data_IF_795256922884
#
_entry.id   IF_795256922884
#
_cell.length_a   1.000
_cell.length_b   1.000
_cell.length_c   1.000
_cell.angle_alpha   90.00
_cell.angle_beta   90.00
_cell.angle_gamma   90.00
#
_symmetry.space_group_name_H-M   'P 1'
#
loop_
_entity.id
_entity.type
_entity.pdbx_description
1 polymer ?
#
# COMPACT_ATOMS: atom_id res chain seq x y z
N UNK A 1 52.55 -12.56 -42.21
CA UNK A 1 52.01 -12.22 -41.29
C UNK A 1 50.74 -11.72 -41.51
N UNK A 2 49.28 -11.42 -42.42
CA UNK A 2 48.62 -10.91 -42.67
C UNK A 2 47.07 -12.25 -42.55
N UNK A 3 47.49 -13.54 -42.86
CA UNK A 3 46.43 -14.33 -42.67
C UNK A 3 45.84 -14.61 -41.29
N UNK A 4 46.84 -15.15 -40.08
CA UNK A 4 46.66 -15.19 -38.69
C UNK A 4 46.25 -14.54 -38.46
N UNK A 5 46.29 -13.24 -38.66
CA UNK A 5 45.06 -12.07 -38.34
C UNK A 5 43.97 -12.10 -38.35
N UNK A 6 43.73 -12.22 -39.85
CA UNK A 6 42.38 -12.11 -40.47
C UNK A 6 41.49 -13.61 -40.32
N UNK A 7 42.38 -14.79 -39.67
CA UNK A 7 41.23 -16.51 -39.11
C UNK A 7 41.06 -15.83 -37.58
N UNK A 8 42.08 -15.13 -36.61
CA UNK A 8 41.82 -14.65 -35.41
C UNK A 8 40.45 -13.34 -35.51
N UNK A 9 40.18 -12.44 -36.16
CA UNK A 9 38.90 -12.00 -36.70
C UNK A 9 37.70 -12.57 -36.76
N UNK A 10 37.77 -13.56 -37.57
CA UNK A 10 36.69 -13.98 -37.86
C UNK A 10 36.20 -15.22 -36.98
N UNK A 11 37.15 -15.84 -35.82
CA UNK A 11 36.59 -16.38 -34.62
C UNK A 11 35.74 -15.59 -33.58
N UNK A 12 36.54 -13.97 -33.22
CA UNK A 12 36.19 -13.58 -32.63
C UNK A 12 34.77 -12.49 -32.83
N UNK A 13 33.87 -12.14 -34.00
CA UNK A 13 32.94 -11.92 -34.42
C UNK A 13 31.82 -12.91 -34.45
N UNK A 14 32.48 -14.64 -34.47
CA UNK A 14 31.19 -15.25 -34.59
C UNK A 14 31.12 -16.06 -32.70
N UNK A 15 31.72 -15.70 -32.38
CA UNK A 15 31.66 -15.85 -30.56
C UNK A 15 30.53 -14.39 -29.78
N UNK A 16 31.11 -13.04 -30.40
CA UNK A 16 30.14 -12.59 -29.80
C UNK A 16 28.90 -11.88 -30.03
N UNK A 17 28.35 -13.16 -31.25
CA UNK A 17 26.70 -13.00 -32.02
C UNK A 17 26.20 -14.24 -30.88
N UNK A 18 26.55 -14.69 -30.29
CA UNK A 18 26.08 -15.94 -29.55
C UNK A 18 25.64 -15.11 -28.27
N UNK A 19 25.20 -15.93 -27.05
CA UNK A 19 24.66 -15.39 -25.90
C UNK A 19 25.72 -15.75 -25.28
N UNK A 20 26.23 -16.19 -25.01
CA UNK A 20 27.05 -16.91 -24.49
C UNK A 20 28.73 -15.49 -24.40
N UNK A 21 28.80 -14.89 -25.79
CA UNK A 21 29.83 -14.03 -26.06
C UNK A 21 28.96 -12.82 -24.80
N UNK A 22 28.09 -12.53 -25.46
CA UNK A 22 27.66 -11.61 -24.70
C UNK A 22 27.32 -11.58 -22.89
N UNK A 23 27.30 -12.68 -22.84
CA UNK A 23 27.09 -12.77 -21.23
C UNK A 23 28.76 -12.85 -20.51
N UNK A 24 29.62 -13.07 -21.08
CA UNK A 24 30.87 -13.06 -20.67
C UNK A 24 31.68 -11.22 -21.56
N UNK A 25 31.56 -10.57 -22.31
CA UNK A 25 31.56 -9.23 -22.54
C UNK A 25 30.63 -8.25 -21.08
N UNK A 26 29.22 -9.22 -20.89
CA UNK A 26 28.87 -7.75 -19.78
C UNK A 26 30.04 -8.37 -18.52
N UNK A 27 30.14 -9.70 -18.19
CA UNK A 27 30.61 -10.07 -17.35
C UNK A 27 31.72 -9.62 -17.08
N UNK A 28 32.82 -8.94 -18.34
CA UNK A 28 34.50 -8.07 -17.69
C UNK A 28 34.31 -7.16 -18.15
N UNK A 29 32.96 -6.25 -17.98
CA UNK A 29 32.38 -5.06 -18.10
C UNK A 29 32.23 -4.24 -16.40
N UNK A 30 31.24 -5.45 -16.17
CA UNK A 30 31.00 -5.17 -14.75
C UNK A 30 32.05 -5.35 -13.84
N UNK A 31 32.63 -6.38 -13.89
CA UNK A 31 34.28 -6.29 -13.31
C UNK A 31 35.32 -5.11 -13.56
N UNK A 32 35.46 -4.97 -14.86
CA UNK A 32 36.17 -3.80 -15.00
C UNK A 32 35.72 -2.28 -14.19
N UNK A 33 33.88 -2.33 -13.81
CA UNK A 33 33.68 -1.26 -13.40
C UNK A 33 33.99 -1.22 -11.88
N UNK A 34 33.56 -2.72 -11.38
CA UNK A 34 33.89 -2.59 -9.60
C UNK A 34 34.97 -2.51 -9.27
N UNK A 35 36.44 -3.46 -10.11
CA UNK A 35 37.44 -2.96 -9.66
C UNK A 35 38.16 -1.54 -9.85
N UNK A 36 37.71 -0.60 -10.94
CA UNK A 36 38.09 0.77 -11.13
C UNK A 36 37.02 1.49 -10.12
N UNK A 37 35.89 0.97 -9.60
CA UNK A 37 35.68 1.94 -8.22
C UNK A 37 36.09 1.58 -7.45
N UNK A 38 36.82 0.33 -7.05
CA UNK A 38 37.53 -0.34 -5.26
C UNK A 38 38.72 0.24 -5.65
N UNK A 39 39.39 0.23 -7.08
CA UNK A 39 40.70 1.12 -7.17
C UNK A 39 40.21 2.80 -6.40
N UNK A 40 39.85 3.52 -7.02
CA UNK A 40 39.22 4.32 -6.78
C UNK A 40 39.14 4.37 -4.99
N UNK A 41 38.39 4.04 -4.09
CA UNK A 41 38.08 4.02 -3.05
C UNK A 41 38.86 3.63 -2.16
N UNK A 42 40.08 3.00 -2.73
CA UNK A 42 40.85 2.78 -1.54
C UNK A 42 40.41 1.43 -0.73
N UNK A 43 41.49 0.79 0.03
CA UNK A 43 41.62 -0.19 0.68
C UNK A 43 41.89 0.36 2.54
N UNK A 44 40.15 0.49 2.60
CA UNK A 44 40.13 1.18 4.35
C UNK A 44 39.13 2.00 4.41
N UNK A 45 38.05 1.72 4.40
CA UNK A 45 37.20 2.74 5.43
C UNK A 45 35.63 2.35 5.69
N UNK A 46 35.71 1.35 5.98
CA UNK A 46 34.06 0.54 6.44
C UNK A 46 34.15 1.28 7.83
N UNK A 47 34.01 2.16 8.45
CA UNK A 47 33.58 2.32 9.73
C UNK A 47 33.87 4.21 10.09
N UNK A 48 33.26 5.13 9.12
CA UNK A 48 32.74 6.54 9.36
C UNK A 48 31.46 6.90 9.25
N UNK A 49 30.19 6.01 9.45
CA UNK A 49 29.14 6.51 9.44
C UNK A 49 28.74 7.60 10.00
N UNK A 50 28.47 8.40 9.15
CA UNK A 50 27.70 9.62 9.66
C UNK A 50 26.52 9.67 10.82
N UNK A 51 27.34 9.05 11.73
CA UNK A 51 26.47 9.21 13.10
C UNK A 51 26.90 10.50 13.99
N UNK A 52 26.44 11.61 13.13
CA UNK A 52 26.42 12.94 14.32
C UNK A 52 25.17 12.26 15.04
N UNK A 53 25.18 11.51 16.37
CA UNK A 53 24.74 11.37 17.62
C UNK A 53 24.86 11.99 18.31
N UNK A 54 24.29 13.37 18.81
CA UNK A 54 24.72 14.04 20.15
C UNK A 54 24.98 13.14 21.03
N UNK A 55 25.83 14.05 21.85
CA UNK A 55 25.91 12.59 23.30
C UNK A 55 25.05 13.30 24.04
N UNK A 56 24.75 14.48 24.15
CA UNK A 56 23.44 15.13 25.07
C UNK A 56 22.46 15.62 24.05
N UNK A 57 21.45 16.56 24.40
CA UNK A 57 20.03 17.05 24.03
C UNK A 57 21.32 18.65 23.82
N UNK A 58 20.73 18.73 22.21
CA UNK A 58 20.77 20.42 21.88
C UNK A 58 20.39 21.61 22.07
N UNK A 59 18.80 21.09 22.49
CA UNK A 59 17.89 21.67 23.09
C UNK A 59 17.38 22.73 24.47
N UNK A 60 17.95 23.60 24.46
CA UNK A 60 17.27 24.32 25.61
C UNK A 60 15.75 24.63 25.62
N UNK A 61 15.63 24.90 24.74
CA UNK A 61 13.77 25.03 24.01
C UNK A 61 13.02 23.68 24.39
N UNK A 62 12.29 24.32 25.27
CA UNK A 62 11.09 23.14 26.04
C UNK A 62 10.28 22.75 25.05
N UNK A 63 10.31 21.35 24.56
CA UNK A 63 9.57 20.53 23.54
C UNK A 63 8.00 20.44 23.43
N UNK A 64 7.39 21.27 24.30
CA UNK A 64 6.20 22.20 24.30
C UNK A 64 6.08 23.52 23.78
N UNK A 65 7.22 24.21 23.68
CA UNK A 65 7.66 25.98 23.12
C UNK A 65 7.19 25.72 21.58
N UNK A 66 5.91 26.55 21.33
CA UNK A 66 5.53 26.22 20.09
C UNK A 66 4.93 25.54 19.47
N UNK A 67 4.04 24.11 20.31
CA UNK A 67 2.82 23.42 20.29
C UNK A 67 1.61 24.28 20.00
N UNK A 68 1.37 24.57 18.43
CA UNK A 68 0.40 24.76 17.45
C UNK A 68 -0.69 24.04 17.41
N UNK A 69 -0.71 22.67 17.72
CA UNK A 69 -1.19 21.67 17.77
C UNK A 69 -2.75 21.68 18.55
N UNK A 70 -3.68 21.33 18.08
CA UNK A 70 -4.80 21.14 18.59
C UNK A 70 -5.12 19.67 19.11
N UNK A 71 -4.17 19.77 20.56
CA UNK A 71 -3.88 18.59 21.40
C UNK A 71 -4.90 17.61 21.95
N UNK A 72 -6.42 18.39 22.19
CA UNK A 72 -7.56 17.94 22.55
C UNK A 72 -8.63 17.07 21.83
N UNK A 73 -7.92 16.14 21.30
CA UNK A 73 -9.33 15.40 20.20
C UNK A 73 -10.32 14.82 21.53
N UNK A 74 -11.49 15.37 20.73
CA UNK A 74 -12.97 15.15 21.80
C UNK A 74 -12.83 13.63 22.34
N UNK A 75 -13.49 13.41 23.24
CA UNK A 75 -13.72 12.50 23.40
C UNK A 75 -14.61 11.83 22.55
N UNK A 76 -14.31 10.39 21.85
CA UNK A 76 -15.37 10.09 20.91
C UNK A 76 -16.75 9.85 20.88
N UNK A 77 -17.05 10.19 20.23
CA UNK A 77 -18.89 10.34 20.19
C UNK A 77 -19.83 8.49 19.89
N UNK A 78 -20.22 8.82 20.42
CA UNK A 78 -21.15 7.17 20.19
C UNK A 78 -21.65 7.26 18.83
N UNK A 79 -22.09 6.51 18.36
CA UNK A 79 -22.52 6.83 16.69
C UNK A 79 -23.96 6.58 16.90
N UNK A 80 -24.91 8.21 16.29
CA UNK A 80 -26.20 8.44 16.49
C UNK A 80 -27.03 7.66 14.97
N UNK A 81 -27.66 6.63 15.26
CA UNK A 81 -28.57 5.98 14.03
C UNK A 81 -29.72 6.53 14.14
N UNK A 82 -30.17 6.70 12.98
CA UNK A 82 -32.11 7.21 12.59
C UNK A 82 -32.86 5.83 13.27
N UNK A 83 -34.06 5.80 13.58
CA UNK A 83 -34.82 4.56 13.77
C UNK A 83 -35.22 4.04 12.53
N UNK A 84 -34.89 2.61 12.95
CA UNK A 84 -35.53 1.25 11.50
C UNK A 84 -33.87 1.61 10.72
N UNK A 85 -33.14 2.56 10.13
CA UNK A 85 -32.18 2.63 9.89
C UNK A 85 -31.20 1.63 10.21
N UNK A 86 -29.77 0.44 9.61
CA UNK A 86 -28.93 -0.25 10.15
C UNK A 86 -28.03 0.45 10.97
N UNK A 87 -27.35 0.12 12.22
CA UNK A 87 -26.32 0.75 12.60
C UNK A 87 -25.61 0.67 11.36
N UNK A 88 -24.29 1.08 12.13
CA UNK A 88 -22.53 1.16 11.24
C UNK A 88 -21.92 -0.18 10.74
N UNK A 89 -22.18 -1.06 11.79
CA UNK A 89 -21.89 -2.47 12.26
C UNK A 89 -22.27 -3.14 11.11
N UNK A 90 -23.56 -2.67 10.92
CA UNK A 90 -24.53 -3.50 10.01
C UNK A 90 -24.50 -3.20 8.49
N UNK A 91 -24.53 -2.03 8.43
CA UNK A 91 -23.98 -1.51 6.65
C UNK A 91 -22.33 -1.86 6.58
N UNK A 92 -21.91 -1.82 7.34
CA UNK A 92 -20.19 -2.36 7.01
C UNK A 92 -20.27 -4.12 6.71
N UNK A 93 -21.07 -4.74 7.49
CA UNK A 93 -21.07 -6.45 7.35
C UNK A 93 -21.89 -6.62 5.83
N UNK A 94 -22.60 -6.25 5.54
CA UNK A 94 -23.93 -6.08 4.45
C UNK A 94 -22.36 -5.58 3.54
N UNK A 95 -22.00 -4.47 3.54
CA UNK A 95 -21.25 -4.02 2.56
C UNK A 95 -19.86 -4.68 2.10
N UNK A 96 -19.35 -5.60 3.34
CA UNK A 96 -17.97 -6.32 3.15
C UNK A 96 -18.71 -7.66 2.77
N UNK A 97 -19.61 -8.36 2.97
CA UNK A 97 -20.45 -8.81 2.52
C UNK A 97 -20.97 -8.84 0.43
N UNK A 98 -21.19 -8.07 0.15
CA UNK A 98 -21.45 -7.49 -1.51
C UNK A 98 -19.71 -7.21 -1.87
N UNK A 99 -18.83 -6.65 -1.18
CA UNK A 99 -17.80 -6.59 -1.48
C UNK A 99 -16.68 -7.64 -1.81
N UNK A 100 -17.31 -8.46 -1.40
CA UNK A 100 -15.88 -9.96 -1.07
C UNK A 100 -17.00 -10.38 -2.44
N UNK A 101 -17.77 -10.10 -2.23
CA UNK A 101 -19.08 -11.18 -3.40
C UNK A 101 -18.20 -10.71 -5.02
N UNK A 102 -17.45 -9.84 -5.28
CA UNK A 102 -17.04 -9.11 -6.33
C UNK A 102 -16.62 -10.06 -7.51
N UNK A 103 -15.98 -10.80 -7.25
CA UNK A 103 -15.11 -11.84 -8.19
C UNK A 103 -15.80 -13.03 -8.71
N UNK A 104 -17.31 -12.83 -8.10
CA UNK A 104 -18.10 -14.18 -8.50
C UNK A 104 -19.31 -13.38 -9.94
N UNK A 105 -19.49 -11.95 -9.73
CA UNK A 105 -20.16 -11.33 -10.35
C UNK A 105 -19.53 -9.84 -11.62
N UNK A 106 -20.42 -9.69 -12.36
CA UNK A 106 -19.90 -8.64 -13.54
C UNK A 106 -19.66 -7.28 -12.77
N UNK A 107 -19.23 -6.15 -13.43
CA UNK A 107 -19.06 -5.59 -12.36
C UNK A 107 -20.06 -4.47 -12.20
N UNK A 108 -20.90 -4.60 -13.14
CA UNK A 108 -22.73 -3.84 -13.58
C UNK A 108 -22.96 -4.13 -11.64
N UNK A 109 -23.32 -5.71 -12.07
CA UNK A 109 -24.30 -6.19 -10.64
C UNK A 109 -23.62 -6.07 -9.47
N UNK A 110 -21.97 -6.00 -9.13
CA UNK A 110 -21.31 -5.85 -7.86
C UNK A 110 -21.41 -4.32 -7.57
N UNK A 111 -21.19 -3.32 -8.90
CA UNK A 111 -21.67 -1.57 -8.15
C UNK A 111 -23.05 -1.40 -7.72
N UNK A 112 -23.95 -2.32 -8.44
CA UNK A 112 -25.41 -2.19 -7.98
C UNK A 112 -25.87 -2.32 -6.62
N UNK A 113 -24.85 -3.44 -6.29
CA UNK A 113 -24.81 -3.77 -4.63
C UNK A 113 -24.27 -3.31 -3.91
N UNK A 114 -23.71 -2.34 -4.09
CA UNK A 114 -22.70 -1.29 -3.43
C UNK A 114 -23.26 -0.03 -3.54
N UNK A 115 -24.08 0.19 -4.29
CA UNK A 115 -24.71 1.44 -4.76
C UNK A 115 -25.69 1.73 -2.75
N UNK A 116 -26.62 0.88 -2.34
CA UNK A 116 -27.42 0.89 -1.49
C UNK A 116 -26.76 1.27 -0.22
N UNK A 117 -25.50 0.68 -0.31
CA UNK A 117 -24.36 0.79 1.42
C UNK A 117 -23.46 2.00 1.11
N UNK A 118 -23.05 2.05 0.17
CA UNK A 118 -21.84 3.33 -0.12
C UNK A 118 -22.48 4.63 -0.33
N UNK A 119 -21.68 5.72 0.30
CA UNK A 119 -21.93 7.30 -0.62
C UNK A 119 -21.87 7.31 -2.08
N UNK A 120 -22.26 7.95 -2.55
CA UNK A 120 -21.91 8.55 -4.46
C UNK A 120 -21.03 8.80 -4.98
N UNK A 121 -19.94 9.37 -3.91
CA UNK A 121 -18.30 9.52 -4.03
C UNK A 121 -17.61 8.18 -4.02
N UNK A 122 -18.05 7.03 -3.06
CA UNK A 122 -17.73 5.99 -3.27
C UNK A 122 -17.77 5.50 -4.31
N UNK A 123 -18.96 5.28 -4.85
CA UNK A 123 -19.64 4.54 -6.02
C UNK A 123 -18.65 4.75 -6.85
N UNK A 124 -18.63 6.27 -7.46
CA UNK A 124 -18.10 6.94 -8.54
C UNK A 124 -16.53 6.62 -8.26
N UNK A 125 -15.68 6.45 -7.64
CA UNK A 125 -14.23 6.62 -7.48
C UNK A 125 -13.90 4.56 -7.66
N UNK A 126 -15.48 3.88 -7.11
CA UNK A 126 -15.54 2.60 -7.89
C UNK A 126 -15.97 2.25 -9.02
N UNK A 127 -16.36 3.62 -9.70
CA UNK A 127 -17.10 2.91 -11.26
C UNK A 127 -15.90 2.97 -12.26
N UNK A 128 -14.79 2.72 -12.40
CA UNK A 128 -13.57 2.30 -13.15
C UNK A 128 -13.33 0.79 -12.00
N UNK A 129 -13.40 0.59 -11.24
CA UNK A 129 -12.47 -0.50 -10.72
C UNK A 129 -13.19 -2.72 -10.80
N UNK A 130 -12.70 -2.82 -11.18
CA UNK A 130 -12.53 -4.47 -11.47
C UNK A 130 -12.74 -5.23 -10.18
N UNK A 131 -14.35 -5.87 -10.07
CA UNK A 131 -14.82 -6.39 -9.24
C UNK A 131 -13.90 -8.01 -8.93
N UNK A 132 -13.26 -8.43 -10.17
CA UNK A 132 -12.19 -9.50 -9.65
C UNK A 132 -10.48 -9.08 -9.51
N UNK A 133 -10.40 -7.99 -9.42
CA UNK A 133 -9.30 -7.10 -8.36
C UNK A 133 -9.63 -7.27 -6.69
N UNK A 134 -10.82 -7.72 -6.40
CA UNK A 134 -11.01 -7.74 -4.97
C UNK A 134 -10.52 -9.16 -5.12
N UNK A 135 -9.59 -9.22 -3.03
CA UNK A 135 -9.48 -10.39 -3.28
C UNK A 135 -10.16 -11.70 -2.27
N UNK A 136 -10.03 -12.77 -3.11
CA UNK A 136 -11.79 -13.56 -2.84
C UNK A 136 -11.29 -13.73 -1.42
N UNK A 137 -11.24 -13.35 -0.44
CA UNK A 137 -11.29 -13.70 1.51
C UNK A 137 -12.72 -13.44 1.72
N UNK A 138 -12.65 -14.56 3.25
CA UNK A 138 -13.54 -14.65 3.70
C UNK A 138 -13.68 -13.73 5.02
N UNK A 139 -14.94 -13.30 5.45
CA UNK A 139 -15.01 -12.72 7.06
C UNK A 139 -14.42 -13.48 7.97
N UNK A 140 -13.72 -13.75 8.32
CA UNK A 140 -12.94 -14.35 10.06
C UNK A 140 -13.80 -14.61 11.23
N UNK A 141 -14.45 -13.52 11.18
CA UNK A 141 -15.07 -13.23 12.89
C UNK A 141 -15.48 -11.83 12.69
N UNK A 142 -16.06 -11.42 14.09
CA UNK A 142 -17.02 -10.29 14.47
C UNK A 142 -16.58 -9.12 13.84
N UNK A 143 -17.60 -8.05 13.48
CA UNK A 143 -16.69 -6.67 13.29
C UNK A 143 -16.79 -6.09 14.42
N UNK A 144 -15.51 -5.05 14.19
CA UNK A 144 -14.84 -4.02 15.65
C UNK A 144 -15.52 -2.30 15.40
N UNK A 145 -16.21 -2.35 15.73
CA UNK A 145 -16.45 -0.59 16.01
C UNK A 145 -15.94 0.20 16.38
N UNK A 146 -15.21 1.33 16.00
CA UNK A 146 -14.52 2.34 16.05
C UNK A 146 -15.59 3.84 16.12
N UNK A 147 -15.55 4.05 17.65
CA UNK A 147 -16.29 5.04 16.87
C UNK A 147 -15.78 6.47 17.25
N UNK A 148 -16.19 7.60 16.24
CA UNK A 148 -15.46 9.19 15.89
C UNK A 148 -16.12 10.05 16.64
N UNK A 149 -17.56 10.18 15.72
CA UNK A 149 -17.92 11.09 16.62
C UNK A 149 -19.65 10.76 16.23
N UNK A 150 -20.83 11.36 16.18
CA UNK A 150 -21.72 10.50 16.18
C UNK A 150 -22.52 10.52 14.71
N UNK A 151 -21.51 11.06 13.93
CA UNK A 151 -22.34 10.87 12.41
C UNK A 151 -20.61 10.23 11.64
N UNK A 152 -20.03 9.61 12.23
CA UNK A 152 -18.25 8.89 11.86
C UNK A 152 -17.85 7.75 12.37
N UNK A 153 -17.75 6.83 12.15
CA UNK A 153 -17.46 5.64 12.37
C UNK A 153 -16.08 4.96 11.74
N UNK A 154 -15.36 4.15 11.81
CA UNK A 154 -14.65 3.45 11.29
C UNK A 154 -14.85 2.10 11.81
N UNK A 155 -15.09 0.92 11.20
CA UNK A 155 -15.87 -0.29 11.10
C UNK A 155 -14.53 -1.46 10.55
N UNK A 156 -13.75 -2.54 11.44
CA UNK A 156 -12.92 -3.21 10.73
C UNK A 156 -14.09 -4.33 11.27
N UNK A 157 -13.33 -5.10 9.71
CA UNK A 157 -13.91 -6.80 9.34
C UNK A 157 -12.55 -7.50 8.95
N UNK A 158 -12.60 -8.39 10.06
CA UNK A 158 -11.29 -9.48 9.96
C UNK A 158 -11.64 -10.47 9.11
N UNK A 159 -10.63 -10.38 8.10
CA UNK A 159 -10.11 -11.33 6.92
C UNK A 159 -9.20 -12.61 7.25
N UNK A 160 -9.31 -13.19 6.31
CA UNK A 160 -8.54 -14.66 6.53
C UNK A 160 -6.98 -14.00 6.05
N UNK A 161 -6.50 -13.21 5.31
CA UNK A 161 -5.12 -12.59 4.91
C UNK A 161 -4.88 -10.75 5.63
N UNK A 162 -5.99 -10.64 6.51
CA UNK A 162 -5.93 -9.09 7.30
C UNK A 162 -7.12 -8.60 7.92
N UNK A 163 -7.22 -7.22 7.58
CA UNK A 163 -8.68 -6.97 7.87
C UNK A 163 -9.41 -5.72 6.78
N UNK A 164 -10.11 -5.86 6.50
CA UNK A 164 -10.99 -4.11 5.88
C UNK A 164 -11.19 -3.35 6.98
N UNK A 165 -10.66 -2.31 6.76
CA UNK A 165 -11.29 -1.05 7.18
C UNK A 165 -12.21 -0.04 6.25
N UNK A 166 -12.79 -0.01 7.11
CA UNK A 166 -14.69 0.69 6.40
C UNK A 166 -14.52 1.92 6.94
N UNK A 167 -14.96 2.88 6.68
CA UNK A 167 -14.88 4.43 6.95
C UNK A 167 -16.34 4.72 6.75
N UNK A 168 -17.57 4.80 7.75
CA UNK A 168 -18.37 5.15 7.55
C UNK A 168 -19.27 6.53 7.97
N UNK A 169 -20.03 7.27 7.18
CA UNK A 169 -20.64 8.74 7.40
C UNK A 169 -22.23 8.25 7.82
N UNK A 170 -22.75 9.35 8.86
CA UNK A 170 -24.67 9.25 8.55
C UNK A 170 -24.67 11.00 9.24
N UNK A 171 -24.50 11.68 7.94
CA UNK A 171 -24.76 13.21 8.20
C UNK A 171 -26.28 13.14 8.64
N UNK A 172 -27.04 12.09 8.00
CA UNK A 172 -28.35 12.34 8.32
C UNK A 172 -29.32 11.10 8.99
N UNK A 173 -27.75 10.32 9.73
CA UNK A 173 -28.47 9.26 10.69
C UNK A 173 -28.70 7.78 10.21
N UNK A 174 -28.31 7.97 8.77
CA UNK A 174 -28.20 6.81 7.91
C UNK A 174 -26.78 6.50 6.96
N UNK A 175 -26.64 5.14 7.70
CA UNK A 175 -24.93 5.00 7.53
C UNK A 175 -24.67 4.65 6.24
N UNK A 176 -23.70 5.09 5.21
CA UNK A 176 -23.19 4.92 4.24
C UNK A 176 -21.62 4.28 3.75
N UNK A 177 -21.07 3.83 3.72
CA UNK A 177 -19.46 3.25 3.47
C UNK A 177 -18.95 4.54 2.33
N UNK A 178 -18.19 5.13 3.01
CA UNK A 178 -17.48 6.43 2.36
C UNK A 178 -15.82 6.04 1.67
N UNK A 179 -15.33 5.03 2.93
CA UNK A 179 -14.04 4.51 1.82
C UNK A 179 -13.72 3.12 2.34
N UNK A 180 -12.99 2.91 1.68
CA UNK A 180 -12.36 1.41 1.42
C UNK A 180 -11.09 1.10 1.56
N UNK A 181 -10.74 0.11 2.70
CA UNK A 181 -9.52 0.15 2.87
C UNK A 181 -8.96 -1.14 2.89
N UNK A 182 -7.10 -1.48 2.87
CA UNK A 182 -7.23 -2.97 2.86
C UNK A 182 -5.91 -3.15 3.79
N UNK A 183 -6.01 -3.88 5.08
CA UNK A 183 -4.43 -3.74 5.75
C UNK A 183 -4.50 -5.54 5.71
N UNK A 184 -3.30 -5.74 4.80
CA UNK A 184 -2.62 -6.71 4.68
C UNK A 184 -1.53 -7.08 6.39
N UNK A 185 -1.84 -8.94 6.52
CA UNK A 185 -0.97 -9.25 7.35
C UNK A 185 0.73 -9.70 6.81
#
# INVERSE_FOLDING_TARGET
MTAMRRALELLFTRVLRSRFGIAVAIAVLVFAVIGSARLVSGPGGSTSGLSSRPSQPITTVDPEEGDDGVLASPAPQSPKTLPGELTPEQTAGRFATAWLGGPTSTAEKWQASLRPLATPELIEKLGDGDPTSVPPERVTGAVTLRPRTEAFAEVLVPLESGRLRLELVAPDGRWLVDAVDWERT
#
